data_IF_087084972934
#
_entry.id   IF_087084972934
#
_cell.length_a   1.000
_cell.length_b   1.000
_cell.length_c   1.000
_cell.angle_alpha   90.00
_cell.angle_beta   90.00
_cell.angle_gamma   90.00
#
_symmetry.space_group_name_H-M   'P 1'
#
loop_
_entity.id
_entity.type
_entity.pdbx_description
1 polymer ?
#
# COMPACT_ATOMS: atom_id res chain seq x y z
N UNK A 1 -0.22 -10.83 15.27
CA UNK A 1 -0.40 -9.90 14.36
C UNK A 1 -0.03 -10.60 12.50
N UNK A 2 -0.67 -10.55 11.72
CA UNK A 2 -1.08 -10.97 10.31
C UNK A 2 -0.28 -10.05 9.32
N UNK A 3 0.77 -10.94 8.82
CA UNK A 3 1.69 -9.82 7.36
C UNK A 3 0.57 -10.05 6.53
N UNK A 4 -0.17 -8.94 5.60
CA UNK A 4 -0.92 -9.04 4.24
C UNK A 4 -0.33 -8.74 3.39
N UNK A 5 0.45 -9.58 2.38
CA UNK A 5 1.15 -8.90 1.50
C UNK A 5 -0.49 -8.40 -0.19
N UNK A 6 -0.58 -7.14 -0.15
CA UNK A 6 -1.15 -6.33 -1.23
C UNK A 6 -0.39 -6.57 -2.60
N UNK A 7 -1.14 -7.01 -3.45
CA UNK A 7 -0.75 -7.06 -4.65
C UNK A 7 -1.33 -5.09 -5.28
N UNK A 8 -0.47 -4.91 -6.45
CA UNK A 8 -0.19 -3.70 -7.25
C UNK A 8 -1.86 -3.06 -7.54
N UNK A 9 -2.68 -4.35 -8.02
CA UNK A 9 -4.15 -3.76 -7.93
C UNK A 9 -5.07 -3.77 -6.68
N UNK A 10 -4.68 -3.86 -5.83
CA UNK A 10 -5.29 -3.94 -4.54
C UNK A 10 -4.53 -2.31 -3.96
N UNK A 11 -3.45 -2.04 -4.39
CA UNK A 11 -2.85 -0.61 -3.77
C UNK A 11 -3.50 0.03 -4.00
N UNK A 12 -3.40 0.18 -5.90
CA UNK A 12 -4.51 1.03 -6.69
C UNK A 12 -5.95 1.50 -6.50
N UNK A 13 -6.45 0.26 -6.12
CA UNK A 13 -8.08 0.55 -5.45
C UNK A 13 -7.89 1.45 -4.16
N UNK A 14 -7.02 0.47 -3.44
CA UNK A 14 -7.31 1.34 -1.87
C UNK A 14 -6.58 3.06 -2.01
N UNK A 15 -5.75 3.55 -2.92
CA UNK A 15 -5.18 4.51 -3.01
C UNK A 15 -6.83 5.53 -3.55
N UNK A 16 -7.43 4.90 -4.78
CA UNK A 16 -8.42 5.29 -5.44
C UNK A 16 -9.43 5.91 -4.08
N UNK A 17 -9.59 4.78 -3.26
CA UNK A 17 -10.65 4.61 -2.36
C UNK A 17 -10.02 6.74 -1.12
N UNK A 18 -9.15 5.86 -1.10
CA UNK A 18 -8.15 7.05 -0.24
C UNK A 18 -8.83 8.60 -0.75
N UNK A 19 -8.18 8.89 -1.57
CA UNK A 19 -8.47 10.04 -2.65
C UNK A 19 -9.82 10.61 -3.00
N UNK A 20 -10.76 9.64 -3.01
CA UNK A 20 -11.89 9.83 -3.30
C UNK A 20 -12.37 9.74 -4.48
N UNK A 21 -11.90 9.27 -5.40
CA UNK A 21 -11.94 8.68 -6.71
C UNK A 21 -13.09 7.87 -7.06
N UNK A 22 -14.04 8.21 -7.85
CA UNK A 22 -15.35 7.42 -7.71
C UNK A 22 -15.53 5.93 -8.36
N UNK A 23 -13.80 5.43 -9.16
CA UNK A 23 -13.68 4.40 -9.40
C UNK A 23 -12.91 3.45 -8.28
N UNK A 24 -12.57 4.12 -7.14
CA UNK A 24 -12.08 3.92 -6.24
C UNK A 24 -13.15 3.31 -4.88
N UNK A 25 -14.60 3.42 -4.98
CA UNK A 25 -15.75 3.81 -4.05
C UNK A 25 -16.08 2.04 -3.90
N UNK A 26 -15.76 1.27 -4.52
CA UNK A 26 -15.76 -0.21 -3.89
C UNK A 26 -15.02 -0.92 -2.97
N UNK A 27 -13.31 0.17 -2.85
CA UNK A 27 -12.61 -0.43 -2.18
C UNK A 27 -12.48 0.54 -0.57
N UNK A 28 -13.69 1.38 -0.25
CA UNK A 28 -13.85 2.01 0.68
C UNK A 28 -13.71 1.19 1.64
N UNK A 29 -15.06 0.06 2.21
CA UNK A 29 -14.96 -0.36 3.34
C UNK A 29 -13.52 -1.29 3.46
N UNK A 30 -13.15 -1.59 2.67
CA UNK A 30 -11.26 -2.61 2.55
C UNK A 30 -10.59 -0.90 3.25
N UNK A 31 -10.70 -0.57 2.49
CA UNK A 31 -9.31 0.85 3.02
C UNK A 31 -9.69 0.95 4.79
N UNK A 32 -11.15 1.33 5.35
CA UNK A 32 -11.26 1.34 6.68
C UNK A 32 -11.68 0.23 7.41
N UNK A 33 -11.70 -1.11 6.75
CA UNK A 33 -11.24 -2.25 7.63
C UNK A 33 -9.11 -2.27 7.18
N UNK A 34 -8.55 -2.09 6.32
CA UNK A 34 -7.18 -1.97 6.72
C UNK A 34 -6.69 -1.39 7.81
N UNK A 35 -7.14 0.21 7.67
CA UNK A 35 -7.06 1.25 8.86
C UNK A 35 -7.64 0.45 9.81
N UNK A 36 -8.48 0.02 10.45
CA UNK A 36 -9.06 -0.31 11.45
C UNK A 36 -7.71 -1.65 12.05
N UNK A 37 -7.52 -2.84 11.27
CA UNK A 37 -6.95 -3.68 11.62
C UNK A 37 -5.07 -3.15 11.94
N UNK A 38 -5.06 -1.97 11.22
CA UNK A 38 -3.50 -1.16 11.51
C UNK A 38 -3.33 -0.84 13.02
N UNK A 39 -4.50 -0.02 13.11
CA UNK A 39 -4.91 0.93 14.77
C UNK A 39 -4.97 -0.07 15.69
N UNK A 40 -5.16 -1.52 15.59
CA UNK A 40 -5.65 -2.79 16.22
C UNK A 40 -4.17 -3.83 16.30
N UNK A 41 -3.13 -3.03 15.58
CA UNK A 41 -2.00 -3.85 15.33
C UNK A 41 -2.39 -5.44 15.57
N UNK A 42 -3.40 -5.54 14.64
CA UNK A 42 -3.57 -6.99 14.26
C UNK A 42 -3.50 -7.73 12.52
N UNK A 43 -2.88 -6.27 12.11
CA UNK A 43 -2.30 -6.95 10.70
C UNK A 43 -1.15 -5.71 9.80
N UNK A 44 0.19 -6.30 9.17
CA UNK A 44 0.63 -5.03 9.14
C UNK A 44 0.69 -5.27 7.50
N UNK A 45 1.14 -4.30 6.70
CA UNK A 45 1.03 -4.19 5.50
C UNK A 45 2.40 -3.95 4.85
N UNK A 46 3.36 -5.05 4.95
CA UNK A 46 4.39 -4.51 4.36
C UNK A 46 4.90 -4.16 3.13
N UNK A 47 5.71 -3.02 2.35
CA UNK A 47 5.95 -2.84 1.23
C UNK A 47 7.12 -3.75 0.37
N UNK A 48 6.84 -4.24 -0.80
CA UNK A 48 7.86 -4.62 -1.68
C UNK A 48 8.46 -3.91 -2.16
N UNK A 49 9.63 -2.83 -1.99
CA UNK A 49 10.26 -2.18 -2.63
C UNK A 49 10.64 -2.35 -4.55
N UNK A 50 10.40 -3.75 -4.37
CA UNK A 50 11.22 -3.85 -5.54
C UNK A 50 10.41 -3.68 -6.64
N UNK A 51 9.10 -4.09 -6.63
CA UNK A 51 8.14 -4.23 -7.76
C UNK A 51 7.62 -3.01 -8.11
N UNK A 52 7.60 -1.98 -7.25
CA UNK A 52 7.21 -0.54 -6.90
C UNK A 52 8.05 0.23 -7.99
N UNK A 53 9.87 0.14 -8.08
CA UNK A 53 10.68 1.29 -9.25
C UNK A 53 10.27 0.42 -10.53
N UNK A 54 9.89 -0.43 -10.92
CA UNK A 54 9.87 -0.52 -12.38
C UNK A 54 8.25 -0.39 -12.67
N UNK A 55 7.60 -0.16 -11.86
CA UNK A 55 6.40 0.46 -12.78
C UNK A 55 6.08 1.97 -12.51
N UNK A 56 7.30 2.34 -11.54
CA UNK A 56 7.69 4.14 -11.21
C UNK A 56 8.18 4.73 -12.98
N UNK A 57 8.79 3.76 -13.86
CA UNK A 57 8.93 4.55 -15.29
C UNK A 57 7.71 4.83 -16.23
N UNK A 58 6.69 4.59 -15.92
CA UNK A 58 5.15 4.89 -16.63
C UNK A 58 4.47 6.11 -16.34
N UNK A 59 5.17 7.44 -16.87
CA UNK A 59 4.01 8.41 -17.73
C UNK A 59 3.57 8.74 -16.64
N UNK A 60 2.97 9.12 -15.43
CA UNK A 60 1.85 9.88 -14.40
C UNK A 60 2.22 9.86 -13.19
N UNK A 61 2.96 11.37 -12.73
CA UNK A 61 3.65 11.23 -11.68
C UNK A 61 2.29 11.66 -10.65
N UNK A 62 1.07 12.31 -10.52
CA UNK A 62 0.12 12.52 -10.15
C UNK A 62 -0.34 11.21 -9.31
N UNK A 63 -0.68 10.69 -10.37
CA UNK A 63 -1.45 8.93 -9.88
C UNK A 63 -0.12 8.37 -8.89
N UNK A 64 0.98 8.41 -9.09
CA UNK A 64 2.43 7.94 -8.47
C UNK A 64 1.87 8.37 -7.12
N UNK A 65 1.77 9.57 -6.90
CA UNK A 65 2.60 10.32 -5.75
C UNK A 65 0.98 9.51 -4.73
N UNK A 66 -0.25 9.53 -5.32
CA UNK A 66 -1.37 9.59 -3.98
C UNK A 66 -1.17 8.04 -4.05
N UNK A 67 -0.89 7.18 -4.50
CA UNK A 67 -0.52 5.38 -4.06
C UNK A 67 0.78 5.96 -3.09
N UNK A 68 2.01 6.06 -3.14
CA UNK A 68 3.11 6.27 -2.75
C UNK A 68 2.09 6.97 -1.21
N UNK A 69 1.49 7.96 -0.87
CA UNK A 69 0.60 8.42 0.39
C UNK A 69 -0.02 6.98 0.84
N UNK A 70 -0.72 6.59 0.38
CA UNK A 70 -1.55 5.73 1.08
C UNK A 70 -0.76 3.99 1.20
N UNK A 71 0.24 3.97 0.73
CA UNK A 71 1.10 2.56 1.17
C UNK A 71 1.83 3.14 2.44
N UNK A 72 2.51 4.61 2.26
CA UNK A 72 2.61 5.12 3.67
C UNK A 72 2.15 4.87 4.60
N UNK A 73 0.59 5.69 4.38
CA UNK A 73 -0.27 5.32 5.53
C UNK A 73 -0.70 4.34 5.66
N UNK A 74 -0.22 3.39 4.97
CA UNK A 74 -1.15 1.18 5.40
C UNK A 74 0.17 0.78 6.01
N UNK A 75 1.90 1.11 5.34
CA UNK A 75 2.56 0.21 5.69
C UNK A 75 3.25 0.70 6.96
N UNK A 76 3.29 1.73 7.38
CA UNK A 76 4.03 2.48 8.42
C UNK A 76 5.33 2.48 8.12
N UNK A 77 5.82 2.47 7.28
CA UNK A 77 7.34 2.21 7.03
C UNK A 77 7.86 0.83 7.33
N UNK A 78 6.61 -0.09 7.77
CA UNK A 78 7.23 -1.77 7.49
C UNK A 78 7.47 -2.31 6.24
N UNK A 79 8.85 -2.26 6.35
CA UNK A 79 9.04 -2.67 4.89
C UNK A 79 9.65 -3.89 4.82
N UNK A 80 9.35 -5.25 4.18
CA UNK A 80 10.53 -6.22 4.02
C UNK A 80 11.26 -5.98 3.65
N UNK A 81 12.31 -5.75 4.43
CA UNK A 81 13.65 -5.78 4.39
C UNK A 81 14.38 -7.19 3.94
N UNK A 82 14.75 -7.34 2.93
CA UNK A 82 15.77 -8.63 2.66
C UNK A 82 16.71 -8.37 3.43
N UNK A 83 16.96 -8.88 4.76
CA UNK A 83 17.91 -8.63 5.87
C UNK A 83 19.24 -9.38 4.90
N UNK A 84 20.52 -8.73 4.14
CA UNK A 84 21.19 -9.28 3.82
C UNK A 84 21.84 -10.18 4.56
N UNK A 85 21.85 -11.26 4.43
CA UNK A 85 22.76 -12.54 5.04
C UNK A 85 24.06 -12.35 5.56
N UNK A 86 24.64 -11.78 6.17
CA UNK A 86 25.87 -10.95 6.97
C UNK A 86 27.37 -11.89 6.49
N UNK A 87 27.82 -10.87 5.83
CA UNK A 87 28.82 -10.94 5.55
C UNK A 87 29.42 -11.03 5.94
#
# INVERSE_FOLDING_TARGET
>A
MLHIYLDQFAWIGLAKAAHGRPDGARYRDALEMCRAARVREAASFPLDLYRYWETAKNHNDGSRNRLVDTMIELSDFDAITMECPRC
#
